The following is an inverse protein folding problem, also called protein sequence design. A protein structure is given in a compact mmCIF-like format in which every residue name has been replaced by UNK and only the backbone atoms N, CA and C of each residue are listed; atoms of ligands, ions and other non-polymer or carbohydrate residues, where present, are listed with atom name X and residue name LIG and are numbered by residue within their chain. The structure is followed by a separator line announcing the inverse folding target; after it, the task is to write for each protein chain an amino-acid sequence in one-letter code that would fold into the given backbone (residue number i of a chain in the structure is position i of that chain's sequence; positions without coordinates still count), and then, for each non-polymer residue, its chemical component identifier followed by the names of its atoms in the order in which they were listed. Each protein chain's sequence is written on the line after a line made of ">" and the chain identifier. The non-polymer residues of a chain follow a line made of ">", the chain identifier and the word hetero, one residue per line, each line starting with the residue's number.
data_IF_387865540624
#
_entry.id   IF_387865540624
#
_cell.length_a   1.000
_cell.length_b   1.000
_cell.length_c   1.000
_cell.angle_alpha   90.00
_cell.angle_beta   90.00
_cell.angle_gamma   90.00
#
_symmetry.space_group_name_H-M   'P 1'
#
loop_
_entity.id
_entity.type
_entity.pdbx_description
1 polymer ?
#
# COMPACT_ATOMS: atom_id res chain seq x y z
N UNK A 1 -25.75 -9.08 14.43
CA UNK A 1 -25.34 -9.51 13.37
C UNK A 1 -26.73 -10.42 13.01
N UNK A 2 -27.71 -10.65 12.10
CA UNK A 2 -28.70 -11.67 11.69
C UNK A 2 -28.33 -13.04 11.55
N UNK A 3 -29.11 -13.96 11.48
CA UNK A 3 -28.75 -15.67 11.06
C UNK A 3 -28.59 -15.58 9.72
N UNK A 4 -29.11 -14.88 8.68
CA UNK A 4 -28.68 -14.77 6.98
C UNK A 4 -27.26 -14.31 7.38
N UNK A 5 -26.85 -13.13 8.02
CA UNK A 5 -25.59 -12.93 7.53
C UNK A 5 -24.54 -13.73 8.38
N UNK A 6 -24.60 -14.30 9.29
CA UNK A 6 -24.27 -15.29 9.54
C UNK A 6 -23.58 -16.43 8.63
N UNK A 7 -24.49 -16.96 7.63
CA UNK A 7 -24.72 -17.94 6.53
C UNK A 7 -23.94 -17.42 5.92
N UNK A 8 -24.02 -16.45 5.32
CA UNK A 8 -23.31 -15.70 4.26
C UNK A 8 -21.79 -15.73 4.62
N UNK A 9 -21.02 -14.93 5.93
CA UNK A 9 -19.98 -15.05 6.46
C UNK A 9 -19.27 -16.30 6.34
N UNK A 10 -20.08 -17.22 6.73
CA UNK A 10 -19.45 -18.79 6.54
C UNK A 10 -19.07 -18.88 4.66
N UNK A 11 -19.88 -18.79 3.93
CA UNK A 11 -20.14 -19.21 2.69
C UNK A 11 -18.82 -18.05 2.08
N UNK A 12 -18.59 -17.11 2.33
CA UNK A 12 -17.48 -16.29 1.58
C UNK A 12 -16.42 -16.74 2.49
N UNK A 13 -16.17 -17.02 3.68
CA UNK A 13 -15.00 -17.90 4.44
C UNK A 13 -14.51 -18.84 3.50
N UNK A 14 -15.24 -20.28 3.35
CA UNK A 14 -14.84 -21.18 2.40
C UNK A 14 -14.60 -20.60 0.81
N UNK A 15 -15.24 -20.01 0.15
CA UNK A 15 -14.81 -18.95 -1.16
C UNK A 15 -13.06 -18.54 -1.06
N UNK A 16 -13.35 -17.66 0.24
CA UNK A 16 -11.68 -17.29 0.51
C UNK A 16 -10.66 -18.20 0.76
N UNK A 17 -10.77 -19.30 1.77
CA UNK A 17 -9.95 -20.37 2.23
C UNK A 17 -9.32 -21.18 0.65
N UNK A 18 -10.23 -20.87 -0.02
CA UNK A 18 -9.67 -22.16 -1.33
C UNK A 18 -9.28 -20.88 -2.62
N UNK A 19 -8.93 -19.58 -2.38
CA UNK A 19 -8.57 -18.69 -3.46
C UNK A 19 -6.76 -19.23 -3.65
N UNK A 20 -6.95 -19.73 -5.13
CA UNK A 20 -5.31 -19.70 -5.50
C UNK A 20 -3.66 -18.68 -5.05
N UNK A 21 -2.84 -18.73 -5.20
CA UNK A 21 -2.02 -17.10 -4.95
C UNK A 21 -1.99 -16.62 -5.83
N UNK A 22 -1.89 -15.38 -6.10
CA UNK A 22 -2.05 -14.44 -7.12
C UNK A 22 -3.78 -14.34 -7.94
N UNK A 23 -5.06 -14.79 -6.89
CA UNK A 23 -6.13 -14.17 -7.62
C UNK A 23 -6.72 -13.15 -7.01
N UNK A 24 -7.85 -13.09 -7.65
CA UNK A 24 -8.66 -12.84 -6.87
C UNK A 24 -10.27 -12.74 -6.81
N UNK A 25 -10.86 -11.74 -5.83
CA UNK A 25 -12.24 -12.42 -5.33
C UNK A 25 -12.80 -11.16 -5.40
N UNK A 26 -13.98 -10.97 -6.25
CA UNK A 26 -14.99 -9.72 -5.81
C UNK A 26 -16.24 -9.94 -5.29
N UNK A 27 -16.52 -9.57 -4.42
CA UNK A 27 -18.10 -10.19 -3.34
C UNK A 27 -19.01 -8.67 -3.72
N UNK A 28 -19.95 -8.54 -4.03
CA UNK A 28 -21.24 -7.88 -4.26
C UNK A 28 -21.79 -8.00 -3.02
N UNK A 29 -22.51 -6.99 -2.83
CA UNK A 29 -23.75 -6.67 -1.27
C UNK A 29 -23.49 -7.09 -0.09
N UNK A 30 -22.17 -7.13 -0.06
CA UNK A 30 -20.84 -7.37 1.40
C UNK A 30 -21.97 -6.18 2.27
N UNK A 31 -22.62 -6.48 3.44
CA UNK A 31 -23.26 -5.25 4.75
C UNK A 31 -21.78 -5.20 5.18
N UNK A 32 -21.44 -3.73 5.63
CA UNK A 32 -20.39 -3.49 6.81
C UNK A 32 -20.31 -4.44 7.81
N UNK A 33 -21.18 -4.51 8.56
CA UNK A 33 -21.42 -5.70 9.82
C UNK A 33 -20.55 -7.72 9.38
N UNK A 34 -20.42 -7.41 7.88
CA UNK A 34 -20.18 -8.71 7.22
C UNK A 34 -18.90 -8.91 7.09
N UNK A 35 -18.24 -7.43 6.50
CA UNK A 35 -17.00 -6.97 6.57
C UNK A 35 -15.97 -7.47 7.51
N UNK A 36 -17.21 -6.47 8.31
CA UNK A 36 -16.04 -6.78 9.92
C UNK A 36 -15.92 -7.85 10.40
N UNK A 37 -16.94 -8.88 10.31
CA UNK A 37 -16.78 -10.13 11.08
C UNK A 37 -15.95 -11.16 9.73
N UNK A 38 -15.84 -10.49 8.55
CA UNK A 38 -14.80 -10.98 7.83
C UNK A 38 -13.29 -10.57 8.36
N UNK A 39 -13.14 -9.09 8.12
CA UNK A 39 -11.63 -9.31 8.95
C UNK A 39 -11.19 -9.57 9.74
N UNK A 40 -12.36 -9.86 10.88
CA UNK A 40 -11.95 -10.65 12.24
C UNK A 40 -11.91 -12.33 11.94
N UNK A 41 -12.32 -12.57 11.15
CA UNK A 41 -12.38 -14.05 10.42
C UNK A 41 -11.20 -14.06 10.27
N UNK A 42 -10.53 -13.50 9.30
CA UNK A 42 -9.23 -13.69 8.26
C UNK A 42 -7.95 -13.28 8.91
N UNK A 43 -8.47 -11.98 10.11
CA UNK A 43 -7.21 -11.56 10.74
C UNK A 43 -5.45 -12.75 11.02
N UNK A 44 -5.98 -13.61 11.28
CA UNK A 44 -4.76 -14.78 11.26
C UNK A 44 -4.75 -15.57 9.97
N UNK A 45 -4.78 -14.64 8.95
CA UNK A 45 -4.12 -15.16 7.49
C UNK A 45 -3.58 -14.05 6.81
N UNK A 46 -2.35 -13.78 6.99
CA UNK A 46 -1.50 -12.54 6.48
C UNK A 46 -1.28 -12.45 5.01
N UNK A 47 -1.87 -13.48 3.92
CA UNK A 47 -1.62 -13.49 2.88
C UNK A 47 -2.83 -13.46 1.88
N UNK A 48 -3.84 -12.74 2.80
CA UNK A 48 -5.11 -12.14 1.79
C UNK A 48 -4.59 -10.16 2.02
N UNK A 49 -5.16 -10.14 1.47
CA UNK A 49 -5.67 -8.06 0.92
C UNK A 49 -6.74 -7.93 0.69
N UNK A 50 -7.47 -7.05 2.25
CA UNK A 50 -8.88 -6.66 1.73
C UNK A 50 -8.68 -5.62 0.89
N UNK A 51 -10.02 -4.98 0.17
CA UNK A 51 -10.37 -3.56 -0.23
C UNK A 51 -12.03 -3.63 -0.06
N UNK A 52 -12.61 -2.83 1.02
CA UNK A 52 -13.68 -2.37 0.77
C UNK A 52 -14.56 -1.25 0.58
N UNK A 53 -15.57 -1.03 -0.67
CA UNK A 53 -15.98 0.32 -0.58
C UNK A 53 -17.81 0.02 -0.89
N UNK A 54 -18.68 0.27 0.12
CA UNK A 54 -19.50 0.78 -0.27
C UNK A 54 -20.68 -0.56 -0.59
N UNK A 55 -20.33 -1.62 -0.20
CA UNK A 55 -20.95 -2.62 -0.70
C UNK A 55 -19.85 -3.85 -1.61
N UNK A 56 -19.17 -3.39 -2.10
CA UNK A 56 -18.24 -4.46 -2.83
C UNK A 56 -16.52 -4.79 -1.67
N UNK A 57 -16.42 -6.12 -1.71
CA UNK A 57 -15.30 -6.69 -0.67
C UNK A 57 -14.10 -6.84 -2.30
N UNK A 58 -13.37 -6.63 -2.30
CA UNK A 58 -12.19 -6.98 -3.07
C UNK A 58 -11.15 -8.00 -2.28
N UNK A 59 -11.10 -9.08 -2.17
CA UNK A 59 -9.68 -9.81 -1.62
C UNK A 59 -8.65 -9.90 -2.71
N UNK A 60 -7.34 -10.21 -2.63
CA UNK A 60 -6.57 -10.86 -3.21
C UNK A 60 -5.65 -11.37 -2.41
N UNK A 61 -5.00 -12.09 -3.29
CA UNK A 61 -3.99 -13.54 -2.95
C UNK A 61 -3.21 -13.25 -2.65
N UNK A 62 -1.61 -12.47 -2.51
CA UNK A 62 -0.58 -11.52 -3.28
C UNK A 62 0.41 -12.89 -3.98
N UNK A 63 1.07 -12.88 -4.83
CA UNK A 63 1.86 -13.53 -5.66
C UNK A 63 3.13 -13.28 -4.97
N UNK A 64 3.98 -14.36 -5.30
CA UNK A 64 5.81 -14.22 -4.37
C UNK A 64 6.01 -13.33 -5.33
N UNK A 65 5.51 -12.57 -5.91
CA UNK A 65 6.42 -11.27 -7.16
C UNK A 65 5.99 -10.70 -6.48
N UNK A 66 4.66 -10.45 -6.20
CA UNK A 66 4.28 -9.43 -5.39
C UNK A 66 4.49 -8.95 -4.30
N UNK A 67 4.94 -10.00 -3.32
CA UNK A 67 5.33 -9.96 -2.17
C UNK A 67 7.04 -9.70 -2.26
N UNK A 68 7.80 -10.12 -3.18
CA UNK A 68 9.42 -10.07 -3.32
C UNK A 68 9.19 -8.37 -3.63
N UNK A 69 8.78 -7.37 -4.55
CA UNK A 69 8.84 -6.47 -5.01
C UNK A 69 8.18 -5.52 -3.35
N UNK A 70 7.63 -5.64 -3.01
CA UNK A 70 6.67 -4.96 -1.44
C UNK A 70 7.86 -4.85 -0.77
N UNK A 71 8.29 -6.06 -0.59
CA UNK A 71 9.42 -6.15 0.78
C UNK A 71 10.90 -5.19 0.00
N UNK A 72 10.81 -5.26 -1.27
CA UNK A 72 12.14 -4.41 -1.90
C UNK A 72 11.50 -2.71 -1.91
N UNK A 73 10.92 -2.57 -1.93
CA UNK A 73 10.53 -0.98 -2.00
C UNK A 73 10.50 -1.00 -0.58
N UNK A 74 9.92 -1.61 0.64
CA UNK A 74 10.34 -1.18 2.14
C UNK A 74 12.05 -1.14 2.64
N UNK A 75 12.57 -2.18 1.90
CA UNK A 75 13.80 -1.82 1.85
C UNK A 75 14.64 -0.56 1.12
N UNK A 76 14.07 -0.58 0.32
CA UNK A 76 14.54 0.95 -0.01
C UNK A 76 14.13 2.34 0.39
N UNK A 77 13.33 2.33 0.79
CA UNK A 77 12.82 3.44 1.65
C UNK A 77 13.56 3.64 3.09
N UNK A 78 13.78 1.96 3.41
CA UNK A 78 14.70 2.08 5.15
C UNK A 78 15.85 2.65 4.58
N UNK A 79 16.56 2.29 3.23
CA UNK A 79 18.04 2.68 2.69
C UNK A 79 17.69 4.27 2.43
N UNK A 80 17.06 4.89 1.98
CA UNK A 80 16.76 6.06 1.65
C UNK A 80 16.76 6.88 3.11
N UNK A 81 15.42 6.61 4.14
CA UNK A 81 15.66 7.32 5.29
C UNK A 81 17.50 7.31 5.94
N UNK A 82 18.00 5.78 5.83
CA UNK A 82 19.18 5.91 6.51
C UNK A 82 20.74 7.20 5.82
N UNK A 83 20.41 7.35 4.39
CA UNK A 83 21.15 7.94 3.29
C UNK A 83 21.07 9.49 3.88
N UNK A 84 19.52 9.78 3.48
CA UNK A 84 19.27 10.64 3.44
C UNK A 84 19.30 11.87 5.11
N UNK A 85 19.30 10.86 5.92
CA UNK A 85 19.03 11.33 7.16
C UNK A 85 17.45 11.53 7.97
N UNK A 86 16.78 10.88 6.93
CA UNK A 86 15.05 11.00 7.44
C UNK A 86 14.61 10.27 8.31
N UNK A 87 13.89 10.78 8.97
CA UNK A 87 13.55 9.61 10.09
C UNK A 87 11.68 9.32 9.66
N UNK A 88 11.42 8.34 9.25
CA UNK A 88 10.10 7.73 8.55
C UNK A 88 9.78 6.22 9.15
N UNK A 89 8.45 6.27 9.24
CA UNK A 89 8.15 4.77 9.61
C UNK A 89 7.51 4.07 8.67
N UNK A 90 7.75 2.64 8.98
CA UNK A 90 6.75 1.96 7.05
C UNK A 90 5.80 1.35 7.85
N UNK A 91 4.06 0.87 7.55
CA UNK A 91 3.38 0.30 8.12
C UNK A 91 2.59 -0.49 7.09
N UNK A 92 3.20 -1.72 6.73
CA UNK A 92 2.74 -2.55 5.54
C UNK A 92 1.53 -3.79 6.40
N UNK A 93 0.70 -3.62 5.27
CA UNK A 93 -0.21 -4.78 5.89
C UNK A 93 -1.55 -3.89 6.98
N UNK A 94 -1.39 -2.93 7.26
CA UNK A 94 -1.97 -2.28 8.36
C UNK A 94 -3.40 -2.28 7.44
N UNK A 95 -4.35 -2.92 8.44
CA UNK A 95 -6.11 -2.58 7.54
C UNK A 95 -6.74 -0.85 7.91
N UNK A 96 -6.48 0.17 6.80
CA UNK A 96 -7.07 1.24 7.13
C UNK A 96 -8.73 1.30 7.24
N UNK A 97 -9.61 2.13 7.62
CA UNK A 97 -10.75 1.83 7.95
C UNK A 97 -11.82 2.96 8.26
N UNK A 98 -12.56 3.68 7.61
CA UNK A 98 -13.78 4.91 7.73
C UNK A 98 -14.89 3.97 7.69
N UNK A 99 -15.61 3.71 8.72
CA UNK A 99 -16.59 3.33 9.02
C UNK A 99 -18.18 4.31 8.47
N UNK A 100 -18.01 5.15 8.38
CA UNK A 100 -18.88 6.58 7.91
C UNK A 100 -19.27 6.54 6.80
N UNK A 101 -18.05 6.00 6.38
CA UNK A 101 -17.96 6.51 4.63
C UNK A 101 -18.30 4.64 4.47
N UNK A 102 -17.92 3.75 4.76
CA UNK A 102 -18.07 2.47 4.39
C UNK A 102 -16.92 1.62 3.50
N UNK A 103 -16.02 2.58 3.74
CA UNK A 103 -14.49 2.18 3.02
C UNK A 103 -13.77 1.75 3.69
N UNK A 104 -12.69 0.72 3.43
CA UNK A 104 -11.65 -0.16 3.98
C UNK A 104 -10.59 -0.39 3.01
N UNK A 105 -8.86 -0.32 3.49
CA UNK A 105 -7.95 -0.94 2.68
C UNK A 105 -6.83 -0.89 3.53
N UNK A 106 -6.27 -2.17 2.75
CA UNK A 106 -5.03 -2.30 3.14
C UNK A 106 -4.09 -1.89 1.79
N UNK A 107 -2.76 -1.02 2.25
CA UNK A 107 -1.94 -0.76 1.08
C UNK A 107 -0.77 -1.59 1.19
N UNK A 108 -0.25 -1.82 0.39
CA UNK A 108 1.23 -2.77 0.41
C UNK A 108 1.85 -2.55 1.21
N UNK A 109 2.36 -0.71 1.33
CA UNK A 109 3.01 0.17 1.92
C UNK A 109 2.61 1.31 2.30
N UNK A 110 2.68 1.80 3.58
CA UNK A 110 2.81 3.44 4.07
C UNK A 110 3.86 3.84 4.27
N UNK A 111 3.87 5.28 4.26
CA UNK A 111 5.16 5.83 4.85
C UNK A 111 4.82 7.17 5.59
N UNK A 112 5.35 7.44 6.64
CA UNK A 112 4.79 8.55 7.65
C UNK A 112 6.46 9.07 7.98
N UNK A 113 6.65 10.47 7.39
CA UNK A 113 8.09 11.23 7.44
C UNK A 113 7.78 12.54 8.07
N UNK A 114 7.10 13.02 8.71
CA UNK A 114 6.68 14.24 8.81
C UNK A 114 6.81 14.22 11.18
N UNK A 115 5.81 13.22 11.35
CA UNK A 115 5.13 12.69 12.48
C UNK A 115 5.37 11.25 12.66
N UNK A 116 6.46 10.36 12.18
CA UNK A 116 6.40 8.76 12.31
C UNK A 116 5.76 8.06 13.68
N UNK A 117 6.17 9.36 15.26
CA UNK A 117 6.12 8.76 16.24
C UNK A 117 4.38 8.72 16.84
N UNK A 118 3.63 8.62 15.84
CA UNK A 118 2.20 9.10 16.27
C UNK A 118 1.88 7.91 15.57
N UNK A 119 2.00 7.36 15.15
CA UNK A 119 1.66 5.48 14.99
C UNK A 119 2.58 4.27 15.69
N UNK A 120 3.39 5.16 16.29
CA UNK A 120 4.18 3.82 16.93
C UNK A 120 3.39 2.81 18.14
N UNK A 121 3.27 1.76 18.09
CA UNK A 121 3.01 0.70 18.89
C UNK A 121 0.96 0.47 18.24
N UNK A 122 0.76 1.06 17.87
CA UNK A 122 -0.75 0.42 17.41
C UNK A 122 -0.69 -1.06 16.32
N UNK A 123 -1.63 -1.38 16.57
CA UNK A 123 -1.98 -2.57 15.93
C UNK A 123 -2.81 -2.14 14.40
N UNK A 124 -3.64 -1.07 14.83
CA UNK A 124 -4.87 -0.74 13.97
C UNK A 124 -4.96 1.08 13.76
N UNK A 125 -5.10 1.34 12.71
CA UNK A 125 -5.35 2.52 12.15
C UNK A 125 -6.34 3.35 11.43
N UNK A 126 -7.34 4.24 12.92
CA UNK A 126 -8.59 4.72 12.04
C UNK A 126 -8.64 6.06 11.46
N UNK A 127 -8.99 5.97 10.35
CA UNK A 127 -8.79 7.18 9.22
C UNK A 127 -9.81 7.98 10.10
N UNK A 128 -9.46 9.09 9.76
CA UNK A 128 -10.22 10.50 10.23
C UNK A 128 -9.82 10.95 11.48
N UNK A 129 -9.45 10.04 12.55
CA UNK A 129 -8.46 9.87 13.72
C UNK A 129 -7.44 10.03 14.12
N UNK A 130 -6.74 9.12 13.43
CA UNK A 130 -4.87 8.64 13.59
C UNK A 130 -4.39 9.73 12.40
N UNK A 131 -2.92 10.01 12.44
CA UNK A 131 -2.32 10.71 11.21
C UNK A 131 -2.99 9.85 9.92
N UNK A 132 -3.04 10.54 8.70
CA UNK A 132 -3.21 10.34 7.99
C UNK A 132 -1.53 10.09 7.25
N UNK A 133 -1.24 8.87 6.62
CA UNK A 133 0.26 8.61 5.81
C UNK A 133 0.03 9.58 5.04
N UNK A 134 2.06 10.16 4.52
CA UNK A 134 2.58 10.94 4.00
C UNK A 134 1.82 10.71 2.26
N UNK A 135 2.55 9.58 2.24
CA UNK A 135 2.51 8.51 1.18
C UNK A 135 1.77 6.84 1.34
N UNK A 136 0.90 6.41 0.39
CA UNK A 136 0.84 5.19 0.10
C UNK A 136 1.09 4.64 -1.02
N UNK A 137 1.48 3.16 -1.19
CA UNK A 137 2.22 2.75 -2.07
C UNK A 137 1.40 1.38 -2.33
N UNK A 138 1.10 1.07 -3.55
CA UNK A 138 0.65 -0.19 -3.70
C UNK A 138 1.30 -0.62 -5.28
N UNK A 139 1.35 -2.24 -5.18
CA UNK A 139 2.08 -2.77 -6.22
C UNK A 139 1.28 -3.99 -6.71
N UNK A 140 1.18 -3.55 -7.96
CA UNK A 140 -0.18 -3.83 -8.96
C UNK A 140 0.74 -4.97 -9.79
N UNK A 141 0.30 -6.48 -9.49
CA UNK A 141 1.68 -7.31 -11.02
C UNK A 141 -0.08 -8.21 -11.44
N UNK A 142 -0.88 -7.84 -11.16
CA UNK A 142 -2.18 -8.70 -11.78
C UNK A 142 -3.23 -8.25 -11.80
N UNK A 143 -2.93 -6.56 -12.52
CA UNK A 143 -4.56 -5.74 -12.72
C UNK A 143 -5.34 -5.66 -11.78
N UNK A 144 -5.27 -4.92 -10.93
CA UNK A 144 -6.52 -5.05 -9.34
C UNK A 144 -6.69 -3.97 -8.38
N UNK A 145 -6.16 -2.59 -9.21
CA UNK A 145 -5.88 -1.46 -7.92
C UNK A 145 -6.69 -0.48 -8.61
N UNK A 146 -7.23 -0.28 -9.46
CA UNK A 146 -8.41 1.10 -10.06
C UNK A 146 -9.19 0.96 -8.56
N UNK A 147 -9.77 0.48 -7.79
CA UNK A 147 -10.33 0.64 -6.45
C UNK A 147 -9.80 1.48 -5.64
N UNK A 148 -8.50 1.40 -5.16
CA UNK A 148 -7.91 2.15 -4.80
C UNK A 148 -7.74 3.52 -4.31
N UNK A 149 -7.17 4.29 -5.28
CA UNK A 149 -6.97 5.23 -5.83
C UNK A 149 -8.24 6.64 -5.68
N UNK A 150 -9.62 6.09 -5.50
CA UNK A 150 -10.73 7.04 -4.39
C UNK A 150 -10.66 6.95 -3.73
N UNK A 151 -10.41 5.68 -2.84
CA UNK A 151 -10.46 5.26 -1.24
C UNK A 151 -9.14 6.70 -0.78
N UNK A 152 -8.10 6.71 -1.03
CA UNK A 152 -6.86 7.34 -0.52
C UNK A 152 -6.89 8.96 -1.38
N UNK A 153 -8.08 9.14 -2.33
CA UNK A 153 -8.43 10.91 -2.38
C UNK A 153 -9.08 11.00 -1.53
N UNK A 154 -10.09 9.97 -1.50
CA UNK A 154 -11.37 10.19 -0.09
C UNK A 154 -10.81 10.36 1.34
N UNK A 155 -9.33 9.95 1.61
CA UNK A 155 -9.06 10.11 2.87
C UNK A 155 -7.74 11.43 2.80
N UNK A 156 -7.48 12.02 1.71
CA UNK A 156 -6.63 13.14 1.83
C UNK A 156 -5.29 12.75 2.06
N UNK A 157 -4.94 11.52 1.43
CA UNK A 157 -3.68 11.06 1.49
C UNK A 157 -2.76 11.89 0.56
N UNK A 158 -1.47 12.96 0.91
CA UNK A 158 -1.29 14.04 0.07
C UNK A 158 -0.35 13.27 -0.99
N UNK A 159 0.29 11.43 -1.06
CA UNK A 159 0.89 11.76 -2.17
C UNK A 159 0.81 9.78 -2.44
N UNK A 160 0.37 9.27 -3.70
CA UNK A 160 -0.09 8.15 -3.75
C UNK A 160 1.48 7.54 -4.90
N UNK A 161 1.99 6.56 -4.53
CA UNK A 161 2.97 5.57 -5.54
C UNK A 161 2.06 4.10 -6.10
N UNK A 162 2.30 4.15 -7.32
CA UNK A 162 1.57 3.02 -8.03
C UNK A 162 2.64 2.24 -8.92
N UNK A 163 3.11 0.88 -8.51
CA UNK A 163 3.91 -0.05 -9.35
C UNK A 163 2.79 -0.80 -9.90
N UNK A 164 2.70 -0.77 -11.77
CA UNK A 164 2.35 -1.36 -12.17
C UNK A 164 2.81 -1.67 -13.64
N UNK A 165 2.67 -2.79 -14.56
CA UNK A 165 3.39 -2.83 -15.71
C UNK A 165 4.65 -2.38 -15.66
N UNK A 166 5.68 -2.70 -14.79
CA UNK A 166 6.87 -2.37 -15.09
C UNK A 166 6.91 -0.60 -15.13
N UNK A 167 6.56 0.15 -14.34
CA UNK A 167 6.43 1.40 -14.07
C UNK A 167 5.83 1.94 -12.68
N UNK A 168 6.77 2.63 -12.55
CA UNK A 168 6.14 3.26 -10.60
C UNK A 168 6.05 4.63 -11.10
N UNK A 169 4.40 5.02 -10.86
CA UNK A 169 3.74 6.94 -11.14
C UNK A 169 3.96 6.61 -9.88
N UNK A 170 3.57 8.17 -9.40
CA UNK A 170 3.44 9.05 -8.11
C UNK A 170 1.98 9.71 -8.60
N UNK A 171 1.21 9.96 -7.95
CA UNK A 171 0.66 10.46 -7.61
C UNK A 171 0.41 11.77 -6.41
N UNK A 172 0.32 13.04 -6.67
CA UNK A 172 -0.17 14.16 -5.45
C UNK A 172 -1.29 14.38 -5.63
N UNK A 173 -1.96 14.18 -4.50
CA UNK A 173 -3.56 14.99 -4.38
C UNK A 173 -3.58 16.27 -3.96
N UNK A 174 -4.70 16.96 -5.24
CA UNK A 174 -4.90 18.23 -5.55
C UNK A 174 -6.20 18.34 -5.26
N UNK A 175 -6.57 19.66 -5.25
CA UNK A 175 -8.05 20.36 -4.89
C UNK A 175 -8.56 19.74 -6.24
N UNK A 176 -8.60 19.24 -7.43
CA UNK A 176 -9.29 18.57 -8.40
C UNK A 176 -8.70 16.95 -8.14
N UNK A 177 -8.05 16.43 -7.36
CA UNK A 177 -8.03 14.96 -7.23
C UNK A 177 -6.70 14.49 -7.21
N UNK A 178 -6.14 13.60 -7.62
CA UNK A 178 -4.84 12.46 -7.79
C UNK A 178 -4.39 13.91 -9.18
N UNK A 179 -3.06 13.91 -9.33
CA UNK A 179 -2.27 14.17 -10.09
C UNK A 179 -1.05 13.41 -10.41
N UNK A 180 -0.49 12.74 -11.91
CA UNK A 180 0.62 12.15 -11.72
C UNK A 180 1.69 13.08 -11.76
N UNK A 181 2.96 12.80 -10.95
CA UNK A 181 3.92 13.75 -11.50
C UNK A 181 5.22 13.03 -11.09
N UNK A 182 6.22 13.71 -11.64
CA UNK A 182 7.29 13.24 -12.31
C UNK A 182 8.09 12.66 -10.86
N UNK A 183 7.90 13.19 -9.72
CA UNK A 183 9.25 13.34 -8.24
C UNK A 183 7.94 13.36 -7.21
N UNK A 184 8.80 12.25 -6.41
CA UNK A 184 7.77 12.48 -4.66
C UNK A 184 8.02 14.03 -4.20
N UNK A 185 6.95 14.71 -3.46
CA UNK A 185 7.02 16.01 -2.73
C UNK A 185 7.58 15.44 -1.43
N UNK A 186 7.33 14.08 -1.13
CA UNK A 186 8.29 14.34 0.24
C UNK A 186 9.54 13.44 0.49
N UNK A 187 10.03 13.12 -0.62
CA UNK A 187 11.53 13.11 -1.12
C UNK A 187 11.51 13.15 -2.53
N UNK A 188 12.14 14.55 -2.38
CA UNK A 188 12.48 15.23 -3.95
C UNK A 188 13.18 14.80 -4.60
N UNK A 189 14.78 14.11 -3.85
CA UNK A 189 15.57 13.02 -4.90
C UNK A 189 14.99 12.18 -5.69
N UNK A 190 13.96 11.20 -5.33
CA UNK A 190 13.34 10.15 -5.82
C UNK A 190 12.15 10.91 -6.90
N UNK A 191 12.72 10.74 -8.35
CA UNK A 191 12.06 10.55 -9.61
C UNK A 191 11.29 9.07 -9.87
N UNK A 192 10.43 9.47 -10.30
CA UNK A 192 9.16 8.13 -10.96
C UNK A 192 9.78 6.70 -11.56
N UNK A 193 10.94 7.67 -12.94
CA UNK A 193 12.01 6.80 -13.70
C UNK A 193 13.13 6.35 -12.76
N UNK A 194 13.54 6.97 -11.99
CA UNK A 194 14.29 6.22 -10.49
C UNK A 194 13.72 5.14 -10.12
N UNK A 195 12.83 5.28 -9.03
CA UNK A 195 11.89 4.04 -8.52
C UNK A 195 11.52 3.17 -9.73
N UNK A 196 11.66 3.10 -10.75
CA UNK A 196 11.12 2.31 -11.80
C UNK A 196 12.63 1.59 -11.82
N UNK A 197 13.64 2.14 -12.25
CA UNK A 197 14.93 1.76 -12.74
C UNK A 197 15.32 0.74 -11.15
N UNK A 198 15.09 0.91 -10.17
CA UNK A 198 15.67 -0.22 -8.99
C UNK A 198 14.58 -0.87 -8.66
N UNK A 199 12.92 -0.58 -8.88
CA UNK A 199 12.20 -1.86 -8.62
C UNK A 199 12.69 -2.99 -9.82
N UNK A 200 12.73 -2.62 -11.30
CA UNK A 200 13.04 -3.91 -12.07
C UNK A 200 13.89 -3.94 -11.87
N UNK A 201 15.56 -3.30 -11.41
CA UNK A 201 16.79 -4.12 -11.46
C UNK A 201 16.72 -4.72 -9.88
N UNK A 202 15.86 -4.79 -9.26
CA UNK A 202 16.04 -5.84 -7.98
C UNK A 202 15.45 -7.47 -8.88
N UNK A 203 14.36 -7.37 -9.47
CA UNK A 203 14.22 -8.18 -10.50
C UNK A 203 14.77 -8.93 -10.99
N UNK A 204 15.93 -8.55 -12.10
CA UNK A 204 17.04 -8.69 -12.72
C UNK A 204 18.05 -8.92 -12.12
N UNK A 205 19.16 -7.99 -11.16
CA UNK A 205 20.09 -8.44 -10.43
C UNK A 205 19.79 -9.16 -9.21
N UNK A 206 18.98 -8.93 -8.25
CA UNK A 206 18.37 -9.13 -7.39
C UNK A 206 18.53 -8.11 -6.34
N UNK A 207 17.71 -8.30 -5.28
CA UNK A 207 17.57 -7.19 -4.09
C UNK A 207 18.97 -6.19 -3.92
N UNK A 208 19.85 -7.34 -2.58
CA UNK A 208 20.84 -6.77 -2.31
C UNK A 208 21.73 -6.16 -3.10
N UNK A 209 21.87 -6.69 -4.78
CA UNK A 209 22.86 -5.58 -5.18
C UNK A 209 22.20 -4.41 -5.56
N UNK A 210 20.72 -4.70 -6.31
CA UNK A 210 20.30 -3.48 -6.67
C UNK A 210 20.19 -2.04 -5.60
N UNK A 211 19.96 -2.50 -3.94
CA UNK A 211 20.10 -2.08 -2.86
C UNK A 211 21.70 -1.05 -2.76
N UNK A 212 22.42 -1.91 -2.56
CA UNK A 212 23.95 -1.27 -2.99
C UNK A 212 23.83 0.02 -3.97
N UNK A 213 23.67 -0.11 -4.97
CA UNK A 213 23.60 0.39 -6.66
C UNK A 213 22.26 1.72 -6.01
N UNK A 214 21.52 1.90 -5.66
CA UNK A 214 20.76 2.68 -4.79
C UNK A 214 21.37 3.34 -3.53
N UNK A 215 21.94 2.87 -2.87
CA UNK A 215 22.96 3.45 -1.75
C UNK A 215 23.80 4.80 -2.26
N UNK A 216 24.81 4.14 -3.44
CA UNK A 216 25.33 4.85 -4.16
C UNK A 216 25.61 5.82 -5.20
N UNK A 217 24.20 5.31 -5.59
CA UNK A 217 22.83 6.30 -6.61
C UNK A 217 22.86 7.92 -5.41
N UNK A 218 22.00 7.38 -4.38
CA UNK A 218 21.56 8.38 -3.41
C UNK A 218 22.99 9.24 -3.18
N UNK A 219 24.05 8.69 -2.29
CA UNK A 219 24.97 9.46 -1.78
C UNK A 219 25.60 10.46 -3.10
N UNK A 220 25.83 10.16 -4.38
CA UNK A 220 25.80 10.70 -5.54
C UNK A 220 25.66 12.15 -5.76
N UNK A 221 23.98 11.49 -5.77
CA UNK A 221 22.93 12.91 -5.99
C UNK A 221 22.71 13.69 -5.06
N UNK A 222 22.99 13.33 -3.93
CA UNK A 222 23.32 14.39 -2.68
C UNK A 222 24.20 15.77 -2.63
N UNK A 223 25.21 15.07 -3.51
CA UNK A 223 26.43 15.51 -3.30
C UNK A 223 26.41 17.13 -4.48
N UNK A 224 25.46 16.51 -5.40
CA UNK A 224 25.38 17.16 -6.98
C UNK A 224 24.31 18.73 -6.66
N UNK A 225 23.40 18.00 -4.80
CA UNK A 225 22.37 19.26 -4.81
C UNK A 225 23.27 20.02 -4.09
N UNK A 226 24.04 20.58 -3.58
CA UNK A 226 25.64 21.28 -2.92
C UNK A 226 26.60 21.78 -3.80
N UNK A 227 26.80 22.04 -5.11
CA UNK A 227 27.04 22.02 -5.93
C UNK A 227 26.51 23.36 -6.87
#
# INVERSE_FOLDING_TARGET
>A
MSRASQSRVSEYLDLITHLPAGASLRLEDVGWDEYEALISALEAKPNLRLTYRQGTLEIMTPSKLHESLKTFITRLLQVLSEVCEIELETSGSTTYKDPRKGEGTEPDECVYVGQPERILGKDWIILGVDPTPEIMIDIDVTHGSDSKLAIYENYGVPEFWHYSNHRMRIFELTAQGYKETDRSRHFPLLASDQLTKFMNLSLQEGQSKTLKAFREWLRSSMRKDHD
#
